data_IF_126033599053
#
_entry.id   IF_126033599053
#
_cell.length_a   1.000
_cell.length_b   1.000
_cell.length_c   1.000
_cell.angle_alpha   90.00
_cell.angle_beta   90.00
_cell.angle_gamma   90.00
#
_symmetry.space_group_name_H-M   'P 1'
#
loop_
_entity.id
_entity.type
_entity.pdbx_description
1 polymer ?
#
# COMPACT_ATOMS: atom_id res chain seq x y z
N UNK A 1 -7.26 -1.02 -12.57
CA UNK A 1 -6.73 -1.51 -11.27
C UNK A 1 -5.01 -1.70 -11.71
N UNK A 2 -4.30 -1.58 -11.14
CA UNK A 2 -3.01 -1.90 -10.84
C UNK A 2 -2.09 -2.18 -9.59
N UNK A 3 -2.00 -3.47 -10.03
CA UNK A 3 -1.00 -3.71 -8.24
C UNK A 3 0.60 -3.33 -8.38
N UNK A 4 0.61 -2.79 -7.69
CA UNK A 4 2.04 -1.80 -7.54
C UNK A 4 2.73 -2.43 -6.99
N UNK A 5 2.36 -3.31 -5.75
CA UNK A 5 3.47 -3.74 -5.13
C UNK A 5 2.68 -5.20 -4.57
N UNK A 6 3.72 -6.12 -4.98
CA UNK A 6 3.29 -7.53 -3.96
C UNK A 6 4.19 -8.09 -3.30
N UNK A 7 4.11 -8.24 -1.87
CA UNK A 7 4.95 -9.21 -1.43
C UNK A 7 4.24 -9.85 -0.71
N UNK A 8 5.00 -10.70 0.28
CA UNK A 8 4.53 -12.35 1.49
C UNK A 8 3.78 -11.41 2.27
N UNK A 9 4.04 -9.48 3.05
CA UNK A 9 3.52 -8.97 3.70
C UNK A 9 2.48 -8.06 3.60
N UNK A 10 2.87 -7.75 2.34
CA UNK A 10 1.46 -6.40 1.57
C UNK A 10 1.45 -6.57 0.56
N UNK A 11 0.08 -6.29 -0.21
CA UNK A 11 -0.32 -6.35 -0.98
C UNK A 11 -0.79 -4.05 -1.25
N UNK A 12 -0.38 -3.81 -2.66
CA UNK A 12 -0.70 -2.07 -2.54
C UNK A 12 -1.12 -2.51 -4.23
N UNK A 13 -2.29 -1.92 -4.07
CA UNK A 13 -3.24 -1.49 -5.72
C UNK A 13 -3.33 -0.22 -5.58
N UNK A 14 -3.43 0.10 -6.92
CA UNK A 14 -3.24 1.76 -7.62
C UNK A 14 -4.64 1.53 -8.21
N UNK A 15 -5.59 2.52 -7.93
CA UNK A 15 -7.17 2.80 -8.93
C UNK A 15 -6.63 4.06 -9.50
N UNK A 16 -5.73 4.21 -11.09
CA UNK A 16 -5.90 5.39 -11.47
C UNK A 16 -6.80 6.49 -11.95
N UNK A 17 -7.79 5.48 -11.89
CA UNK A 17 -8.79 6.53 -12.49
C UNK A 17 -9.59 6.94 -11.69
N UNK A 18 -9.43 7.04 -10.15
CA UNK A 18 -10.11 7.64 -9.22
C UNK A 18 -8.67 8.51 -8.01
N UNK A 19 -7.52 8.33 -8.48
CA UNK A 19 -6.53 8.66 -7.64
C UNK A 19 -6.52 8.27 -6.47
N UNK A 20 -6.51 6.20 -6.15
CA UNK A 20 -6.28 6.47 -5.10
C UNK A 20 -5.64 4.53 -4.80
N UNK A 21 -5.56 4.69 -3.72
CA UNK A 21 -4.92 3.21 -3.36
C UNK A 21 -5.33 2.38 -2.45
N UNK A 22 -5.39 0.68 -2.47
CA UNK A 22 -5.42 0.12 -1.31
C UNK A 22 -4.24 -0.47 -1.18
N UNK A 23 -3.96 -0.71 0.40
CA UNK A 23 -2.43 -1.25 0.83
C UNK A 23 -3.30 -2.40 1.87
N UNK A 24 -2.85 -3.81 1.84
CA UNK A 24 -3.45 -5.16 2.58
C UNK A 24 -2.69 -5.10 3.01
N UNK A 25 -2.57 -5.39 4.52
CA UNK A 25 -1.88 -6.38 5.37
C UNK A 25 -2.35 -7.62 5.27
N UNK A 26 -1.53 -8.39 4.70
CA UNK A 26 -1.54 -10.08 4.25
C UNK A 26 -1.58 -10.87 5.43
N UNK A 27 -0.99 -10.69 6.38
CA UNK A 27 -0.49 -11.03 7.96
C UNK A 27 -1.98 -11.10 8.99
N UNK A 28 -2.39 -9.48 9.17
CA UNK A 28 -3.05 -8.94 9.98
C UNK A 28 -4.64 -9.31 9.10
N UNK A 29 -4.89 -9.45 7.86
CA UNK A 29 -6.11 -9.46 7.32
C UNK A 29 -6.53 -8.21 7.25
N UNK A 30 -6.16 -7.02 7.22
CA UNK A 30 -6.41 -5.59 7.43
C UNK A 30 -5.82 -5.05 6.22
N UNK A 31 -6.90 -3.71 5.92
CA UNK A 31 -6.49 -2.99 4.62
C UNK A 31 -6.85 -1.23 5.27
N UNK A 32 -5.93 -0.74 4.33
CA UNK A 32 -6.00 0.93 4.22
C UNK A 32 -6.61 1.55 2.81
N UNK A 33 -7.64 2.12 2.94
CA UNK A 33 -7.84 2.73 1.36
C UNK A 33 -7.43 4.36 1.51
N UNK A 34 -6.89 5.03 0.82
CA UNK A 34 -6.14 6.26 0.54
C UNK A 34 -6.57 6.55 -0.56
N UNK A 35 -7.41 7.95 -0.86
CA UNK A 35 -7.68 8.55 -1.40
C UNK A 35 -7.14 10.29 -1.63
N UNK A 36 -7.31 10.98 -2.82
CA UNK A 36 -6.68 12.50 -2.37
C UNK A 36 -5.78 12.92 -2.31
N UNK A 37 -5.16 13.85 -1.29
CA UNK A 37 -4.09 14.62 -1.17
C UNK A 37 -2.96 13.12 -0.65
N UNK A 38 -3.60 12.47 0.59
CA UNK A 38 -3.03 11.61 0.95
C UNK A 38 -2.59 10.18 0.32
N UNK A 39 -3.46 9.59 -0.80
CA UNK A 39 -3.13 9.16 -1.86
C UNK A 39 -1.88 9.56 -3.00
N UNK A 40 -1.71 10.80 -3.20
CA UNK A 40 -0.95 11.57 -4.18
C UNK A 40 0.45 11.41 -2.76
N UNK A 41 0.78 11.74 -1.84
CA UNK A 41 1.66 11.66 -1.17
C UNK A 41 2.35 10.13 -0.60
N UNK A 42 1.44 9.14 -0.62
CA UNK A 42 1.98 7.95 -0.80
C UNK A 42 2.01 7.55 -1.86
N UNK A 43 1.43 7.64 -3.09
CA UNK A 43 1.83 6.71 -4.31
C UNK A 43 3.54 8.11 -4.86
N UNK A 44 3.88 8.95 -4.51
CA UNK A 44 5.03 10.02 -4.79
C UNK A 44 5.97 9.01 -3.48
N UNK A 45 5.80 8.54 -2.47
CA UNK A 45 6.71 8.32 -1.27
C UNK A 45 6.77 6.94 -2.04
N UNK A 46 6.53 5.94 -2.04
CA UNK A 46 6.24 4.67 -2.51
C UNK A 46 6.83 4.62 -3.81
N UNK A 47 6.90 5.31 -4.90
CA UNK A 47 7.83 5.40 -6.16
C UNK A 47 9.35 5.93 -4.99
N UNK A 48 9.45 6.53 -4.59
CA UNK A 48 10.85 7.12 -4.16
C UNK A 48 11.64 5.82 -3.45
N UNK A 49 10.96 5.67 -2.69
CA UNK A 49 11.01 4.23 -1.61
C UNK A 49 11.72 2.93 -2.63
N UNK A 50 10.51 2.52 -3.84
CA UNK A 50 11.33 2.06 -4.67
C UNK A 50 12.74 1.85 -5.31
N UNK A 51 12.33 3.13 -6.08
CA UNK A 51 13.75 3.79 -6.28
C UNK A 51 15.10 4.00 -5.17
N UNK A 52 14.88 4.26 -4.28
CA UNK A 52 16.44 4.56 -3.20
C UNK A 52 16.55 2.70 -2.60
N UNK A 53 15.55 1.67 -2.67
CA UNK A 53 15.66 0.34 -2.37
C UNK A 53 14.68 0.00 -2.63
N UNK A 54 14.75 -1.29 -3.46
CA UNK A 54 13.89 -2.06 -4.24
C UNK A 54 13.49 -3.03 -3.32
N UNK A 55 14.18 -3.69 -2.65
CA UNK A 55 14.21 -4.69 -1.42
C UNK A 55 12.66 -4.97 -1.23
N UNK A 56 12.07 -6.20 -0.78
CA UNK A 56 10.96 -6.34 -0.29
C UNK A 56 10.89 -6.11 1.70
N UNK A 57 12.65 -6.20 2.10
CA UNK A 57 12.30 -5.96 3.61
C UNK A 57 12.30 -4.77 3.19
N UNK A 58 12.86 -3.47 3.09
CA UNK A 58 12.61 -2.31 2.67
C UNK A 58 11.63 -1.67 2.05
N UNK A 59 10.49 -2.28 1.57
CA UNK A 59 9.48 -2.08 1.34
C UNK A 59 8.23 -2.60 1.95
N UNK A 60 8.23 -3.31 2.74
CA UNK A 60 8.22 -4.16 3.82
C UNK A 60 7.65 -3.32 4.94
N UNK A 61 9.03 -2.51 5.63
CA UNK A 61 9.48 -1.59 6.67
C UNK A 61 8.25 -0.79 6.46
N UNK A 62 8.44 0.60 4.84
CA UNK A 62 7.91 1.19 4.26
C UNK A 62 6.43 1.25 5.02
N UNK A 63 6.09 0.33 4.44
CA UNK A 63 4.48 -0.01 4.49
C UNK A 63 4.17 -0.29 5.98
N UNK A 64 4.68 -0.33 6.82
CA UNK A 64 4.77 -0.96 8.41
C UNK A 64 4.13 0.51 8.99
N UNK A 65 5.20 1.48 8.22
CA UNK A 65 4.94 3.28 8.76
C UNK A 65 2.98 3.12 8.65
N UNK A 66 2.62 2.90 7.36
CA UNK A 66 1.08 2.67 8.10
C UNK A 66 0.08 2.32 8.20
N UNK A 67 0.35 1.23 8.98
CA UNK A 67 -0.58 0.34 9.76
C UNK A 67 -1.46 0.96 10.38
N UNK A 68 -1.56 1.98 10.98
CA UNK A 68 -2.21 3.00 11.73
C UNK A 68 -3.58 3.47 10.36
N UNK A 69 -3.42 3.34 9.67
CA UNK A 69 -4.69 3.56 8.33
C UNK A 69 -5.42 2.24 7.96
N UNK A 70 -4.45 0.86 8.16
CA UNK A 70 -5.44 -0.06 7.97
C UNK A 70 -6.41 -0.83 8.82
N UNK A 71 -7.55 -0.10 8.99
CA UNK A 71 -8.13 -0.41 10.11
C UNK A 71 -9.50 -1.52 9.75
N UNK A 72 -9.56 -1.43 8.46
CA UNK A 72 -10.70 -2.26 7.90
C UNK A 72 -10.20 -3.71 7.67
N UNK A 73 -10.96 -5.14 8.40
CA UNK A 73 -11.03 -6.36 7.69
C UNK A 73 -10.86 -6.57 6.19
N UNK A 74 -9.98 -7.22 6.18
CA UNK A 74 -10.30 -7.67 4.50
C UNK A 74 -11.26 -8.34 3.99
N UNK A 75 -12.21 -8.52 3.29
CA UNK A 75 -13.61 -9.30 2.92
C UNK A 75 -13.12 -10.14 2.14
N UNK A 76 -12.95 -11.34 1.86
CA UNK A 76 -13.10 -12.32 0.33
C UNK A 76 -14.73 -11.97 -0.15
N UNK A 77 -14.64 -12.10 -1.50
CA UNK A 77 -15.74 -12.02 -1.86
C UNK A 77 -15.90 -13.03 -2.83
#
# INVERSE_FOLDING_TARGET
MNIVYNSKHYHVVEYPALGSYEVVDKHLGVAGYLQGEVAQVFGESLAQAIAEDPTHDSLDEFLGNFDFLMTQPVRVH
#
